data_IF_798335766755
#
_entry.id   IF_798335766755
#
_cell.length_a   1.000
_cell.length_b   1.000
_cell.length_c   1.000
_cell.angle_alpha   90.00
_cell.angle_beta   90.00
_cell.angle_gamma   90.00
#
_symmetry.space_group_name_H-M   'P 1'
#
loop_
_entity.id
_entity.type
_entity.pdbx_description
1 polymer ?
#
# COMPACT_ATOMS: atom_id res chain seq x y z
N UNK A 1 -14.25 49.33 -24.86
CA UNK A 1 -12.83 50.13 -24.18
C UNK A 1 -12.11 49.43 -23.29
N UNK A 2 -11.19 49.16 -23.60
CA UNK A 2 -10.38 48.01 -22.65
C UNK A 2 -10.02 49.08 -21.43
N UNK A 3 -10.36 48.53 -20.10
CA UNK A 3 -10.08 48.89 -18.73
C UNK A 3 -8.36 48.91 -18.51
N UNK A 4 -7.41 50.18 -18.70
CA UNK A 4 -6.68 50.36 -18.50
C UNK A 4 -6.03 49.21 -17.08
N UNK A 5 -4.68 48.66 -17.05
CA UNK A 5 -4.25 47.69 -15.92
C UNK A 5 -4.57 48.34 -14.52
N UNK A 6 -4.86 48.15 -13.67
CA UNK A 6 -5.34 48.80 -12.24
C UNK A 6 -3.51 48.49 -11.31
N UNK A 7 -2.50 49.05 -10.82
CA UNK A 7 -1.30 49.16 -10.25
C UNK A 7 -1.33 49.26 -8.55
N UNK A 8 -2.26 48.39 -7.45
CA UNK A 8 -1.92 48.69 -6.32
C UNK A 8 -0.99 48.64 -5.67
N UNK A 9 0.10 49.53 -4.97
CA UNK A 9 1.73 49.03 -4.45
C UNK A 9 1.57 49.18 -2.94
N UNK A 10 1.81 48.49 -2.13
CA UNK A 10 1.63 48.34 -0.43
C UNK A 10 2.99 48.51 0.06
N UNK A 11 3.43 48.96 0.34
CA UNK A 11 5.14 48.78 1.54
C UNK A 11 4.94 47.60 2.41
N UNK A 12 6.17 46.96 2.44
CA UNK A 12 6.78 45.82 3.11
C UNK A 12 6.25 45.97 4.46
N UNK A 13 7.27 46.91 5.30
CA UNK A 13 7.13 47.05 6.37
C UNK A 13 5.88 47.25 7.29
N UNK A 14 5.08 47.36 7.12
CA UNK A 14 3.49 47.51 7.25
C UNK A 14 2.65 46.28 6.88
N UNK A 15 3.32 45.12 6.25
CA UNK A 15 2.42 44.42 5.98
C UNK A 15 3.26 42.97 6.76
N UNK A 16 2.73 41.92 7.35
CA UNK A 16 2.76 40.64 8.10
C UNK A 16 2.26 39.65 7.27
N UNK A 17 0.78 39.44 6.84
CA UNK A 17 -0.25 38.70 6.38
C UNK A 17 -0.74 38.99 5.24
N UNK A 18 -1.46 38.38 5.08
CA UNK A 18 -2.03 38.43 3.37
C UNK A 18 -3.85 37.53 3.51
N UNK A 19 -4.74 38.05 3.41
CA UNK A 19 -6.15 37.55 3.32
C UNK A 19 -6.58 37.85 1.79
N UNK A 20 -7.15 36.77 0.89
CA UNK A 20 -6.92 37.41 -0.42
C UNK A 20 -8.12 36.21 -0.91
N UNK A 21 -9.33 36.51 -1.56
CA UNK A 21 -10.39 36.04 -2.28
C UNK A 21 -10.46 36.69 -3.60
N UNK A 22 -10.59 35.61 -4.23
CA UNK A 22 -10.90 35.63 -5.79
C UNK A 22 -11.87 34.29 -6.07
N UNK A 23 -12.70 34.96 -7.09
CA UNK A 23 -14.12 34.35 -7.56
C UNK A 23 -13.94 33.41 -8.94
N UNK A 24 -13.58 34.51 -9.74
CA UNK A 24 -13.74 34.03 -11.07
C UNK A 24 -12.38 34.65 -12.02
N UNK A 25 -11.66 35.60 -11.56
CA UNK A 25 -10.02 35.52 -12.29
C UNK A 25 -9.33 35.12 -11.87
N UNK A 26 -8.62 34.37 -13.02
CA UNK A 26 -7.03 33.65 -12.12
C UNK A 26 -6.48 34.46 -11.89
N UNK A 27 -6.00 34.32 -10.87
CA UNK A 27 -5.10 34.93 -9.76
C UNK A 27 -3.08 34.09 -10.02
N UNK A 28 -2.16 34.73 -9.82
CA UNK A 28 -1.03 34.47 -9.76
C UNK A 28 -0.32 35.53 -8.58
N UNK A 29 0.24 34.48 -7.59
CA UNK A 29 0.76 34.93 -6.58
C UNK A 29 2.53 34.74 -6.81
N UNK A 30 3.19 35.63 -7.14
CA UNK A 30 4.84 35.39 -7.48
C UNK A 30 5.71 36.45 -6.49
N UNK A 31 6.82 35.77 -6.56
CA UNK A 31 8.09 36.83 -5.84
C UNK A 31 8.83 37.13 -7.35
N UNK A 32 9.22 38.43 -7.19
CA UNK A 32 9.26 39.20 -8.49
C UNK A 32 10.72 39.99 -7.81
N UNK A 33 12.24 39.93 -8.46
CA UNK A 33 13.46 40.16 -8.25
C UNK A 33 13.67 41.84 -8.46
N UNK A 34 12.33 42.41 -9.13
CA UNK A 34 12.56 43.50 -9.21
C UNK A 34 11.77 44.79 -8.38
N UNK A 35 10.36 44.17 -7.55
CA UNK A 35 9.46 44.89 -6.56
C UNK A 35 10.19 45.37 -5.51
N UNK A 36 10.18 46.35 -4.66
CA UNK A 36 10.64 46.88 -3.61
C UNK A 36 9.01 47.17 -2.70
N UNK A 37 8.19 47.17 -3.15
CA UNK A 37 6.82 47.16 -3.52
C UNK A 37 5.77 45.89 -3.19
N UNK A 38 4.92 44.97 -2.70
CA UNK A 38 3.47 44.36 -3.19
C UNK A 38 2.87 45.21 -3.67
N UNK A 39 2.89 44.34 -5.46
CA UNK A 39 2.57 45.13 -6.42
C UNK A 39 1.16 44.54 -6.55
N UNK A 40 0.00 44.71 -6.92
CA UNK A 40 -1.29 44.14 -7.37
C UNK A 40 -1.54 44.70 -8.53
N UNK A 41 -1.43 43.69 -9.63
CA UNK A 41 -1.95 44.33 -11.07
C UNK A 41 -3.25 43.51 -11.66
N UNK A 42 -4.36 44.06 -11.74
CA UNK A 42 -5.25 43.46 -12.50
C UNK A 42 -5.65 44.15 -13.72
N UNK A 43 -5.77 42.84 -14.65
CA UNK A 43 -6.04 43.22 -16.20
C UNK A 43 -7.87 43.10 -16.73
N UNK A 44 -8.12 43.43 -17.03
CA UNK A 44 -9.75 43.32 -17.79
C UNK A 44 -11.03 43.57 -16.58
N UNK A 45 -10.46 43.74 -15.44
CA UNK A 45 -11.38 43.73 -14.13
C UNK A 45 -11.91 45.44 -13.98
N UNK A 46 -13.38 45.22 -14.23
CA UNK A 46 -13.28 46.94 -13.60
C UNK A 46 -13.03 47.33 -12.43
N UNK A 47 -12.88 48.38 -11.94
CA UNK A 47 -12.49 49.11 -10.59
C UNK A 47 -13.08 48.86 -8.96
N UNK A 48 -14.36 48.67 -9.47
CA UNK A 48 -15.36 48.71 -8.85
C UNK A 48 -14.63 46.96 -7.86
N UNK A 49 -14.72 46.16 -8.77
CA UNK A 49 -15.24 44.89 -8.43
C UNK A 49 -13.88 44.18 -7.43
N UNK A 50 -12.79 45.47 -7.10
CA UNK A 50 -12.26 44.74 -6.37
C UNK A 50 -11.86 45.73 -5.25
N UNK A 51 -11.61 45.80 -3.84
CA UNK A 51 -11.39 46.17 -2.68
C UNK A 51 -9.97 45.61 -1.99
N UNK A 52 -9.71 46.73 -1.19
CA UNK A 52 -7.86 46.32 -0.38
C UNK A 52 -8.06 47.07 0.41
N UNK A 53 -8.14 46.46 1.02
CA UNK A 53 -7.50 47.09 2.90
C UNK A 53 -6.63 46.49 3.08
N UNK A 54 -5.97 47.51 4.68
CA UNK A 54 -4.65 46.80 5.61
C UNK A 54 -5.51 47.41 6.78
N UNK A 55 -5.19 46.39 7.35
CA UNK A 55 -6.05 46.17 9.14
C UNK A 55 -4.88 45.52 9.63
N UNK A 56 -4.37 45.61 10.31
CA UNK A 56 -3.89 45.54 11.72
C UNK A 56 -2.47 45.02 11.30
N UNK A 57 -1.59 45.39 9.91
CA UNK A 57 -0.65 44.63 9.40
C UNK A 57 -1.20 43.82 8.38
N UNK A 58 -2.19 43.44 8.19
CA UNK A 58 -2.89 42.07 7.28
C UNK A 58 -3.49 42.66 5.85
N UNK A 59 -2.74 42.46 4.73
CA UNK A 59 -3.70 42.95 3.56
C UNK A 59 -4.68 42.02 3.03
N UNK A 60 -5.80 42.89 2.56
CA UNK A 60 -6.74 41.86 2.35
C UNK A 60 -6.98 42.85 1.25
N UNK A 61 -7.49 41.57 0.22
CA UNK A 61 -8.07 41.80 -1.35
C UNK A 61 -9.01 41.21 -1.69
N UNK A 62 -10.02 41.32 -2.04
CA UNK A 62 -10.76 40.53 -2.17
C UNK A 62 -11.69 41.39 -4.03
N UNK A 63 -11.29 39.96 -4.18
CA UNK A 63 -12.64 40.28 -5.88
C UNK A 63 -14.10 40.10 -5.41
N UNK A 64 -15.25 41.13 -5.66
CA UNK A 64 -16.26 41.02 -5.24
C UNK A 64 -17.00 39.74 -6.12
N UNK A 65 -17.83 39.18 -5.69
CA UNK A 65 -18.96 38.08 -6.34
C UNK A 65 -20.32 38.96 -6.99
N UNK A 66 -19.90 39.50 -8.21
CA UNK A 66 -20.59 40.38 -9.24
C UNK A 66 -22.10 39.90 -9.42
N UNK A 67 -22.27 38.34 -8.99
CA UNK A 67 -23.93 37.65 -9.24
C UNK A 67 -24.78 37.93 -8.06
N UNK A 68 -24.35 38.95 -7.14
CA UNK A 68 -25.04 39.65 -6.08
C UNK A 68 -25.57 40.86 -6.87
N UNK A 69 -26.86 41.15 -6.14
CA UNK A 69 -28.02 41.82 -7.33
C UNK A 69 -27.11 43.37 -7.36
N UNK A 70 -26.28 43.57 -6.22
CA UNK A 70 -25.74 45.19 -6.52
C UNK A 70 -24.72 45.50 -7.31
N UNK A 71 -24.43 44.20 -7.87
CA UNK A 71 -23.54 44.71 -8.45
C UNK A 71 -23.73 44.19 -10.10
N UNK A 72 -24.66 43.87 -10.11
CA UNK A 72 -25.76 43.35 -11.81
C UNK A 72 -25.81 44.67 -11.86
N UNK A 73 -26.18 45.47 -10.78
CA UNK A 73 -26.71 46.86 -10.90
C UNK A 73 -25.18 47.79 -11.28
N UNK A 74 -24.09 47.53 -11.02
CA UNK A 74 -23.46 47.92 -11.12
C UNK A 74 -22.51 48.11 -12.46
N UNK A 75 -22.59 46.50 -12.72
CA UNK A 75 -22.43 46.55 -14.22
C UNK A 75 -23.18 45.34 -15.40
N UNK A 76 -23.20 46.46 -16.46
CA UNK A 76 -24.78 45.72 -17.50
C UNK A 76 -24.59 44.54 -18.05
N UNK A 77 -25.11 43.74 -18.08
CA UNK A 77 -25.23 42.22 -18.32
C UNK A 77 -24.73 42.10 -19.48
N UNK A 78 -24.36 43.11 -20.24
CA UNK A 78 -23.85 42.88 -21.73
C UNK A 78 -21.97 42.47 -21.80
N UNK A 79 -21.57 43.14 -20.20
CA UNK A 79 -20.08 43.41 -20.35
C UNK A 79 -19.23 41.80 -19.99
N UNK A 80 -20.17 40.19 -19.86
CA UNK A 80 -19.67 39.29 -19.24
C UNK A 80 -18.58 39.09 -19.96
N UNK A 81 -17.91 39.16 -20.80
CA UNK A 81 -16.98 39.00 -21.68
C UNK A 81 -15.79 39.04 -21.04
N UNK A 82 -15.23 40.19 -20.25
CA UNK A 82 -14.38 40.34 -19.48
C UNK A 82 -13.73 39.80 -18.73
N UNK A 83 -14.20 38.95 -17.84
CA UNK A 83 -14.10 37.68 -16.97
C UNK A 83 -13.40 36.90 -17.51
N UNK A 84 -13.60 36.62 -19.34
CA UNK A 84 -12.65 35.47 -20.01
C UNK A 84 -11.26 35.85 -20.45
N UNK A 85 -10.99 37.04 -20.15
CA UNK A 85 -9.98 38.17 -20.27
C UNK A 85 -9.37 38.69 -18.73
N UNK A 86 -10.15 38.17 -17.69
CA UNK A 86 -9.44 38.91 -16.45
C UNK A 86 -8.50 38.25 -15.86
N UNK A 87 -6.97 38.44 -15.05
CA UNK A 87 -6.36 37.96 -14.59
C UNK A 87 -6.21 38.95 -13.49
N UNK A 88 -5.53 38.98 -12.04
CA UNK A 88 -5.30 39.00 -11.17
C UNK A 88 -3.69 38.53 -10.49
N UNK A 89 -2.71 39.31 -11.11
CA UNK A 89 -1.49 39.15 -10.22
C UNK A 89 -0.85 40.07 -9.30
N UNK A 90 -0.33 39.46 -8.03
CA UNK A 90 0.09 39.98 -7.20
C UNK A 90 2.01 39.76 -7.00
N UNK A 91 2.70 40.71 -7.22
CA UNK A 91 4.28 40.55 -7.11
C UNK A 91 4.68 40.80 -5.96
N UNK A 92 5.23 39.97 -5.25
CA UNK A 92 5.98 40.29 -4.03
C UNK A 92 7.20 40.41 -4.00
N UNK A 93 7.93 41.28 -3.10
CA UNK A 93 9.69 41.50 -3.14
C UNK A 93 10.28 40.41 -3.14
N UNK A 94 11.46 40.23 -3.28
CA UNK A 94 12.50 39.48 -2.86
C UNK A 94 12.68 39.69 -1.18
N UNK A 95 13.06 38.05 -0.76
CA UNK A 95 13.20 38.00 0.64
C UNK A 95 12.17 38.56 1.56
N UNK A 96 10.91 38.76 1.06
CA UNK A 96 9.43 39.31 1.64
C UNK A 96 9.16 37.28 2.33
N UNK A 97 8.85 37.88 3.36
CA UNK A 97 8.38 36.30 4.15
C UNK A 97 7.31 36.57 4.52
N UNK A 98 5.27 36.28 4.48
CA UNK A 98 4.13 36.08 5.15
C UNK A 98 4.41 35.35 6.75
N UNK A 99 4.04 35.55 7.70
CA UNK A 99 3.69 35.28 8.65
C UNK A 99 2.27 33.99 8.42
N UNK A 100 1.23 34.69 7.97
CA UNK A 100 -0.31 34.10 7.70
C UNK A 100 -0.31 34.27 6.22
N UNK A 101 -0.86 33.47 5.66
CA UNK A 101 -1.25 33.51 4.29
C UNK A 101 -2.87 32.62 4.26
N UNK A 102 -4.19 33.49 4.12
CA UNK A 102 -5.20 32.56 3.89
C UNK A 102 -5.96 33.32 2.32
N UNK A 103 -6.34 31.93 1.80
CA UNK A 103 -6.97 32.30 0.33
C UNK A 103 -7.71 31.35 0.44
N UNK A 104 -9.03 32.28 -0.32
CA UNK A 104 -10.52 31.21 -0.68
C UNK A 104 -10.39 32.07 -2.51
N UNK A 105 -10.64 30.60 -3.27
CA UNK A 105 -9.90 30.47 -4.60
C UNK A 105 -11.32 29.65 -5.27
N UNK A 106 -11.67 30.71 -6.04
CA UNK A 106 -13.19 29.79 -6.83
C UNK A 106 -12.62 29.94 -8.49
N UNK A 107 -11.41 30.09 -8.74
CA UNK A 107 -10.79 30.14 -10.00
C UNK A 107 -9.32 29.59 -9.57
N UNK A 108 -8.48 29.42 -11.31
CA UNK A 108 -7.48 28.75 -10.86
C UNK A 108 -6.18 29.83 -10.40
N UNK A 109 -5.30 28.96 -9.57
CA UNK A 109 -4.53 29.74 -8.39
C UNK A 109 -2.59 29.45 -8.94
N UNK A 110 -2.25 30.12 -8.67
CA UNK A 110 -1.02 29.92 -8.46
C UNK A 110 -0.21 30.68 -7.76
N UNK A 111 0.82 29.92 -6.92
CA UNK A 111 1.68 30.55 -6.08
C UNK A 111 2.89 30.14 -6.29
N UNK A 112 4.21 30.92 -6.74
CA UNK A 112 5.17 30.60 -7.34
C UNK A 112 6.58 31.29 -6.40
N UNK A 113 7.26 30.67 -6.15
CA UNK A 113 8.51 31.13 -4.82
C UNK A 113 7.78 31.82 -4.12
N UNK A 114 7.20 31.53 -3.25
CA UNK A 114 6.39 32.03 -2.33
C UNK A 114 7.03 32.02 -0.96
N UNK A 115 6.99 32.40 0.03
CA UNK A 115 7.44 31.93 1.69
C UNK A 115 6.51 32.49 2.06
N UNK A 116 5.78 31.57 3.20
CA UNK A 116 5.41 31.78 4.81
C UNK A 116 5.27 30.57 5.89
N UNK A 117 4.89 31.66 6.69
CA UNK A 117 5.03 30.61 8.17
C UNK A 117 3.70 29.54 7.96
N UNK A 118 2.80 30.06 7.77
CA UNK A 118 1.23 29.59 7.25
C UNK A 118 0.85 29.56 6.01
N UNK A 119 0.02 28.57 5.53
CA UNK A 119 -0.35 29.01 4.43
C UNK A 119 -2.06 28.06 4.46
N UNK A 120 -2.89 28.40 3.86
CA UNK A 120 -4.22 27.75 4.39
C UNK A 120 -5.08 28.60 3.24
N UNK A 121 -5.12 27.26 1.88
CA UNK A 121 -6.34 27.54 0.81
C UNK A 121 -7.10 26.82 0.74
N UNK A 122 -8.69 27.47 0.84
CA UNK A 122 -9.54 26.78 0.13
C UNK A 122 -10.50 27.48 -1.07
N UNK A 123 -10.49 26.25 -1.97
CA UNK A 123 -10.68 26.26 -3.26
C UNK A 123 -12.14 25.33 -3.80
N UNK A 124 -13.35 26.32 -4.15
CA UNK A 124 -14.40 25.11 -4.36
C UNK A 124 -14.13 24.77 -5.67
N UNK A 125 -13.75 25.39 -6.66
CA UNK A 125 -13.76 24.84 -8.22
C UNK A 125 -12.57 25.10 -9.00
N UNK A 126 -11.67 26.11 -8.19
CA UNK A 126 -10.40 26.26 -8.83
C UNK A 126 -9.23 25.58 -8.67
N UNK A 127 -7.90 24.82 -9.19
CA UNK A 127 -7.13 24.55 -9.34
C UNK A 127 -5.91 25.51 -8.51
N UNK A 128 -5.43 24.45 -7.62
CA UNK A 128 -4.16 25.38 -6.76
C UNK A 128 -2.92 24.67 -7.50
N UNK A 129 -2.21 25.38 -7.96
CA UNK A 129 -0.74 24.94 -8.35
C UNK A 129 0.37 25.81 -7.07
N UNK A 130 1.08 25.07 -6.66
CA UNK A 130 2.18 25.76 -5.77
C UNK A 130 3.98 25.31 -6.41
N UNK A 131 4.35 26.37 -6.62
CA UNK A 131 5.38 26.17 -7.66
C UNK A 131 7.32 27.01 -6.79
N UNK A 132 7.68 25.95 -6.18
CA UNK A 132 9.04 26.47 -5.63
C UNK A 132 9.03 26.98 -4.20
N UNK A 133 7.82 26.98 -3.42
CA UNK A 133 7.64 27.86 -2.17
C UNK A 133 8.09 27.23 -0.92
N UNK A 134 8.38 28.03 -0.15
CA UNK A 134 8.64 27.01 1.63
C UNK A 134 7.47 27.87 2.06
N UNK A 135 6.83 26.50 2.89
CA UNK A 135 6.09 26.73 3.71
C UNK A 135 6.63 26.05 5.33
N UNK A 136 5.86 26.14 6.24
CA UNK A 136 6.08 25.96 7.53
C UNK A 136 5.01 24.66 7.52
N UNK A 137 3.86 25.35 7.87
CA UNK A 137 2.39 23.98 7.61
C UNK A 137 1.16 24.43 7.04
N UNK A 138 1.58 24.33 5.40
CA UNK A 138 0.65 24.34 4.24
C UNK A 138 -0.84 23.57 4.68
N UNK A 139 -1.95 24.41 4.56
CA UNK A 139 -3.02 23.45 4.35
C UNK A 139 -4.24 23.74 3.31
N UNK A 140 -4.10 22.72 2.03
CA UNK A 140 -4.96 23.36 0.81
C UNK A 140 -6.35 22.06 0.74
N UNK A 141 -7.05 23.13 0.98
CA UNK A 141 -8.48 22.33 0.71
C UNK A 141 -9.13 22.56 -0.76
N UNK A 142 -9.54 21.77 -1.79
CA UNK A 142 -10.30 21.88 -3.08
C UNK A 142 -11.65 21.09 -3.12
N UNK A 143 -12.55 21.33 -3.62
CA UNK A 143 -13.60 20.67 -3.59
C UNK A 143 -13.20 19.87 -5.04
N UNK A 144 -13.97 20.66 -5.99
CA UNK A 144 -13.42 19.66 -7.26
C UNK A 144 -12.15 20.22 -8.15
N UNK A 145 -11.19 21.25 -7.45
CA UNK A 145 -10.29 21.67 -8.26
C UNK A 145 -9.03 20.73 -7.87
N UNK A 146 -8.25 20.81 -9.05
CA UNK A 146 -7.21 20.17 -8.46
C UNK A 146 -5.80 20.63 -7.77
N UNK A 147 -4.88 19.67 -7.18
CA UNK A 147 -3.75 20.52 -6.04
C UNK A 147 -2.66 19.90 -6.70
N UNK A 148 -1.93 21.15 -6.88
CA UNK A 148 -0.42 20.56 -7.71
C UNK A 148 0.71 20.87 -7.02
N UNK A 149 1.61 20.29 -6.40
CA UNK A 149 2.85 21.18 -5.95
C UNK A 149 4.05 20.57 -6.53
N UNK A 150 4.72 21.78 -6.91
CA UNK A 150 6.19 21.15 -7.51
C UNK A 150 7.39 22.01 -6.55
N UNK A 151 8.44 21.01 -6.46
CA UNK A 151 9.76 21.14 -5.99
C UNK A 151 9.50 22.35 -4.80
N UNK A 152 8.40 22.24 -3.51
CA UNK A 152 8.59 22.41 -2.83
C UNK A 152 9.26 22.57 -1.69
N UNK A 153 9.30 23.11 -0.33
CA UNK A 153 10.29 22.68 1.13
C UNK A 153 9.11 23.14 1.71
N UNK A 154 8.83 22.15 2.51
CA UNK A 154 7.78 22.14 4.00
C UNK A 154 8.18 21.70 5.39
N UNK A 155 8.39 22.67 6.50
CA UNK A 155 9.42 22.29 7.31
C UNK A 155 8.64 21.65 8.31
N UNK A 156 7.19 21.71 8.43
CA UNK A 156 6.55 20.37 9.23
C UNK A 156 5.94 19.93 8.75
N UNK A 157 4.62 20.30 8.50
CA UNK A 157 3.15 19.04 7.57
C UNK A 157 2.97 19.47 6.84
N UNK A 158 2.64 19.06 5.55
CA UNK A 158 1.62 19.19 4.51
C UNK A 158 0.29 18.66 4.56
N UNK A 159 -0.70 19.13 4.71
CA UNK A 159 -2.22 18.50 4.85
C UNK A 159 -2.64 19.38 3.32
N UNK A 160 -3.68 18.47 2.39
CA UNK A 160 -4.14 17.99 1.39
C UNK A 160 -5.29 17.63 1.54
N UNK A 161 -6.57 17.91 1.20
CA UNK A 161 -7.67 17.59 1.03
C UNK A 161 -8.66 17.84 -0.32
N UNK A 162 -8.85 17.10 -0.75
CA UNK A 162 -10.13 17.17 -2.05
C UNK A 162 -11.05 16.22 -2.27
N UNK A 163 -12.45 16.72 -2.60
CA UNK A 163 -13.53 15.56 -3.06
C UNK A 163 -13.60 14.50 -4.18
N UNK A 164 -13.27 15.77 -5.57
CA UNK A 164 -12.92 15.15 -6.82
C UNK A 164 -12.03 15.64 -7.45
N UNK A 165 -11.15 16.44 -7.28
CA UNK A 165 -9.62 16.89 -7.89
C UNK A 165 -8.83 15.91 -8.01
N UNK A 166 -8.01 15.60 -8.90
CA UNK A 166 -6.44 15.16 -8.62
C UNK A 166 -5.79 15.84 -7.45
N UNK A 167 -4.78 15.08 -6.90
CA UNK A 167 -3.56 15.78 -6.34
C UNK A 167 -2.60 15.13 -6.77
N UNK A 168 -1.70 16.31 -7.14
CA UNK A 168 0.02 15.83 -8.07
C UNK A 168 1.27 16.95 -6.95
N UNK A 169 2.13 15.58 -6.76
CA UNK A 169 3.36 16.21 -5.92
C UNK A 169 4.41 15.76 -6.34
N UNK A 170 5.20 16.30 -6.65
CA UNK A 170 6.48 16.26 -7.77
C UNK A 170 8.30 16.94 -6.72
N UNK A 171 8.74 16.55 -6.53
CA UNK A 171 10.22 16.84 -6.03
C UNK A 171 10.13 17.56 -4.58
N UNK A 172 9.27 17.49 -3.53
CA UNK A 172 8.71 18.13 -2.66
C UNK A 172 9.29 16.95 -1.60
N UNK A 173 9.85 18.07 -0.48
CA UNK A 173 9.97 17.31 1.06
C UNK A 173 9.61 17.91 2.28
N UNK A 174 8.78 16.80 3.28
CA UNK A 174 8.47 17.61 4.48
C UNK A 174 8.85 16.87 5.60
N UNK A 175 9.32 17.73 6.62
CA UNK A 175 10.18 17.28 7.72
C UNK A 175 9.17 15.98 8.54
N UNK A 176 7.51 16.28 8.27
CA UNK A 176 7.14 15.47 9.49
C UNK A 176 6.31 15.08 8.85
N UNK A 177 4.53 14.98 8.80
CA UNK A 177 3.53 14.62 8.35
C UNK A 177 3.23 14.81 6.96
N UNK A 178 3.06 14.06 5.86
CA UNK A 178 1.80 14.08 5.23
C UNK A 178 0.50 13.73 5.43
N UNK A 179 -0.41 14.56 5.38
CA UNK A 179 -2.13 13.87 5.32
C UNK A 179 -2.72 14.41 4.00
N UNK A 180 -3.22 13.38 3.34
CA UNK A 180 -4.16 13.12 2.34
C UNK A 180 -5.20 12.51 2.09
N UNK A 181 -6.29 13.64 2.37
CA UNK A 181 -8.07 13.03 2.22
C UNK A 181 -8.47 13.13 0.73
N UNK A 182 -8.74 12.53 -0.15
CA UNK A 182 -9.83 12.41 -0.99
C UNK A 182 -10.58 11.77 -1.18
N UNK A 183 -12.01 12.26 -1.94
CA UNK A 183 -13.22 11.49 -2.05
C UNK A 183 -12.83 10.37 -2.99
N UNK A 184 -12.60 10.99 -4.04
CA UNK A 184 -12.99 10.08 -5.58
C UNK A 184 -11.53 10.66 -6.65
N UNK A 185 -10.94 11.86 -5.73
CA UNK A 185 -9.58 12.34 -6.98
C UNK A 185 -8.32 10.84 -6.84
N UNK A 186 -7.53 10.90 -7.83
CA UNK A 186 -6.46 10.54 -7.67
C UNK A 186 -5.29 11.27 -7.28
N UNK A 187 -4.12 10.25 -6.36
CA UNK A 187 -3.23 11.38 -5.88
C UNK A 187 -2.18 10.09 -6.99
N UNK A 188 -1.25 11.26 -7.25
CA UNK A 188 0.15 11.14 -7.96
C UNK A 188 1.49 11.84 -7.13
N UNK A 189 2.34 10.65 -6.67
CA UNK A 189 3.18 11.32 -5.53
C UNK A 189 4.64 10.76 -6.59
N UNK A 190 5.04 11.67 -6.82
CA UNK A 190 7.00 11.47 -7.51
C UNK A 190 7.88 12.05 -6.55
N UNK A 191 8.91 11.40 -5.93
CA UNK A 191 10.14 11.80 -5.16
C UNK A 191 9.86 13.02 -4.44
N UNK A 192 9.01 12.22 -3.72
CA UNK A 192 8.44 12.73 -2.29
C UNK A 192 9.05 12.10 -1.33
N UNK A 193 9.42 12.68 0.44
CA UNK A 193 10.03 12.64 1.28
C UNK A 193 9.30 13.19 2.21
N UNK A 194 8.86 12.22 2.95
CA UNK A 194 8.19 12.75 4.79
C UNK A 194 8.69 11.83 5.68
N UNK A 195 8.61 12.01 7.29
CA UNK A 195 8.40 10.61 8.02
C UNK A 195 7.84 10.20 8.11
N UNK A 196 6.32 10.80 8.01
CA UNK A 196 5.15 9.34 7.77
C UNK A 196 3.70 10.14 6.61
N UNK A 197 3.34 9.05 6.26
CA UNK A 197 2.43 9.00 5.30
C UNK A 197 0.89 8.99 5.53
N UNK A 198 0.23 9.95 5.60
CA UNK A 198 -1.21 9.15 5.91
C UNK A 198 -1.96 9.49 4.91
N UNK A 199 -2.58 8.26 4.15
CA UNK A 199 -4.08 8.62 3.30
C UNK A 199 -5.29 8.48 3.21
N UNK A 200 -6.18 9.08 3.55
CA UNK A 200 -7.34 8.34 3.59
C UNK A 200 -8.46 8.83 2.10
N UNK A 201 -9.02 7.57 1.56
CA UNK A 201 -9.74 7.62 0.58
C UNK A 201 -10.99 7.00 0.25
N UNK A 202 -11.74 7.28 -0.49
CA UNK A 202 -13.00 6.44 -0.97
C UNK A 202 -12.77 5.52 -2.04
N UNK A 203 -12.76 6.23 -3.16
CA UNK A 203 -12.37 5.86 -4.17
C UNK A 203 -11.11 6.20 -5.24
N UNK A 204 -10.32 7.19 -4.46
CA UNK A 204 -8.99 7.85 -5.55
C UNK A 204 -8.21 6.55 -5.62
N UNK A 205 -7.55 6.73 -6.78
CA UNK A 205 -5.90 5.78 -6.56
C UNK A 205 -5.10 6.71 -6.51
N UNK A 206 -4.38 5.51 -5.38
CA UNK A 206 -2.79 6.67 -5.10
C UNK A 206 -1.71 5.72 -5.80
N UNK A 207 -1.22 6.85 -6.09
CA UNK A 207 0.52 6.23 -6.86
C UNK A 207 1.16 6.92 -6.59
N UNK A 208 2.48 6.11 -5.68
CA UNK A 208 3.57 7.17 -5.26
C UNK A 208 4.89 6.29 -5.60
N UNK A 209 5.71 7.23 -6.44
CA UNK A 209 7.17 6.80 -7.27
C UNK A 209 8.61 7.50 -6.45
N UNK A 210 9.40 6.51 -6.86
CA UNK A 210 10.62 7.27 -5.73
C UNK A 210 10.65 8.36 -4.75
N UNK A 211 9.67 7.57 -3.56
CA UNK A 211 9.39 8.23 -2.89
C UNK A 211 9.85 7.31 -1.26
N UNK A 212 10.38 8.54 -0.21
CA UNK A 212 10.80 7.80 0.97
C UNK A 212 9.89 8.58 2.06
N UNK A 213 9.54 7.09 3.07
CA UNK A 213 9.04 7.37 4.74
C UNK A 213 9.53 6.17 5.71
N UNK A 214 9.26 6.79 6.60
CA UNK A 214 9.44 5.93 8.01
C UNK A 214 8.31 4.77 8.06
N UNK A 215 6.97 5.48 8.28
CA UNK A 215 6.10 5.00 8.15
C UNK A 215 4.54 5.40 6.85
N UNK A 216 4.09 4.23 6.35
CA UNK A 216 2.99 4.57 5.57
C UNK A 216 1.42 3.80 6.28
N UNK A 217 0.60 4.77 6.19
CA UNK A 217 -0.83 4.00 7.04
C UNK A 217 -1.87 4.61 5.54
N UNK A 218 -2.60 3.59 4.68
CA UNK A 218 -3.06 4.28 4.08
C UNK A 218 -4.77 3.28 4.55
N UNK A 219 -6.11 4.28 3.94
CA UNK A 219 -7.58 3.80 4.51
C UNK A 219 -8.26 3.87 3.22
N UNK A 220 -8.39 2.96 2.35
CA UNK A 220 -9.40 3.10 1.52
C UNK A 220 -10.53 2.43 1.01
N UNK A 221 -11.50 2.54 0.49
CA UNK A 221 -12.90 1.55 0.01
C UNK A 221 -12.45 0.94 -0.96
N UNK A 222 -12.60 1.55 -2.20
CA UNK A 222 -12.77 1.17 -3.42
C UNK A 222 -10.99 1.32 -4.92
N UNK A 223 -9.94 2.31 -3.66
CA UNK A 223 -8.94 3.22 -4.67
C UNK A 223 -8.06 1.88 -4.65
N UNK A 224 -7.37 2.12 -5.35
CA UNK A 224 -5.95 1.19 -5.56
C UNK A 224 -4.91 1.97 -4.51
N UNK A 225 -3.98 1.22 -4.22
CA UNK A 225 -3.07 2.02 -3.86
C UNK A 225 -1.73 0.66 -4.29
N UNK A 226 -0.59 1.56 -5.01
CA UNK A 226 0.60 1.62 -5.58
C UNK A 226 1.58 2.71 -5.10
N UNK A 227 2.63 1.36 -4.21
CA UNK A 227 3.86 2.69 -4.20
C UNK A 227 5.23 1.78 -4.76
N UNK A 228 6.08 2.61 -4.76
CA UNK A 228 7.04 2.17 -5.33
C UNK A 228 8.09 3.46 -4.92
N UNK A 229 9.21 2.58 -3.59
CA UNK A 229 10.19 3.10 -2.84
C UNK A 229 10.82 2.98 -1.79
N UNK A 230 11.24 3.65 -0.53
CA UNK A 230 11.46 3.48 0.44
C UNK A 230 10.93 3.78 1.81
N UNK A 231 10.60 2.73 2.54
CA UNK A 231 10.17 2.84 3.90
C UNK A 231 11.32 2.28 5.05
N UNK A 232 11.13 2.85 6.21
CA UNK A 232 12.19 2.25 7.39
C UNK A 232 11.55 1.61 8.46
N UNK A 233 10.27 2.11 8.68
CA UNK A 233 9.46 1.29 10.27
C UNK A 233 8.40 0.21 9.60
N UNK A 234 7.45 1.03 9.12
CA UNK A 234 5.84 0.11 8.65
C UNK A 234 5.40 0.65 7.36
N UNK A 235 4.56 -0.39 7.35
CA UNK A 235 3.31 -0.10 6.42
C UNK A 235 2.05 -0.97 6.73
N UNK A 236 1.32 0.04 7.07
CA UNK A 236 -0.32 -0.52 6.93
C UNK A 236 -1.34 0.05 5.97
N UNK A 237 -2.32 -0.79 4.63
CA UNK A 237 -2.89 -0.57 3.57
C UNK A 237 -4.05 -0.97 4.14
N UNK A 238 -5.10 -0.83 4.04
CA UNK A 238 -6.56 -1.00 4.04
C UNK A 238 -7.10 -0.77 2.97
N UNK A 239 -7.82 -1.78 2.26
CA UNK A 239 -8.97 -1.38 1.14
C UNK A 239 -10.24 -2.80 1.10
N UNK A 240 -11.21 -2.69 0.56
CA UNK A 240 -11.94 -3.08 0.28
C UNK A 240 -12.04 -4.12 -1.20
N UNK A 241 -11.82 -2.70 -1.61
CA UNK A 241 -11.75 -3.28 -2.71
C UNK A 241 -10.72 -3.26 -4.02
N UNK A 242 -9.84 -2.49 -3.59
CA UNK A 242 -8.94 -1.74 -4.25
C UNK A 242 -7.90 -3.01 -4.36
N UNK A 243 -6.76 -3.02 -5.24
CA UNK A 243 -5.93 -3.95 -5.30
C UNK A 243 -4.57 -2.97 -4.38
N UNK A 244 -3.25 -3.58 -3.77
CA UNK A 244 -2.63 -2.97 -2.28
C UNK A 244 -0.97 -3.77 -3.83
N UNK A 245 -0.71 -3.04 -3.88
CA UNK A 245 0.74 -3.46 -4.78
C UNK A 245 2.11 -2.48 -4.32
N UNK A 246 2.63 -3.16 -3.32
CA UNK A 246 4.14 -2.50 -2.78
C UNK A 246 5.19 -3.25 -2.87
N UNK A 247 6.13 -2.32 -4.09
CA UNK A 247 7.62 -2.92 -4.11
C UNK A 247 8.41 -1.73 -3.84
N UNK A 248 9.51 -2.36 -2.62
CA UNK A 248 10.45 -1.58 -1.63
C UNK A 248 11.97 -1.62 -2.25
N UNK A 249 12.13 -0.24 -2.70
CA UNK A 249 13.65 -0.01 -3.32
C UNK A 249 14.83 0.04 -2.30
N UNK A 250 14.30 -0.39 -0.99
CA UNK A 250 15.68 -0.31 0.03
C UNK A 250 15.55 -1.24 0.41
N UNK A 251 16.55 -1.41 1.55
CA UNK A 251 17.45 -2.73 2.08
C UNK A 251 16.82 -2.61 3.54
N UNK A 252 15.70 -1.79 4.22
CA UNK A 252 15.63 -1.67 5.84
C UNK A 252 14.46 -2.79 6.22
N UNK A 253 15.31 -3.55 7.09
CA UNK A 253 14.15 -4.34 7.70
C UNK A 253 12.84 -3.41 8.61
N UNK A 254 11.76 -3.52 8.40
CA UNK A 254 10.85 -3.12 8.57
C UNK A 254 10.39 -3.75 9.79
N UNK A 255 9.69 -3.09 10.40
CA UNK A 255 8.81 -3.60 12.16
C UNK A 255 8.10 -4.60 11.91
N UNK A 256 7.38 -3.94 10.85
CA UNK A 256 5.89 -4.51 10.47
C UNK A 256 5.29 -3.91 8.97
N UNK A 257 4.73 -5.07 8.28
CA UNK A 257 3.73 -4.86 7.25
C UNK A 257 2.32 -5.55 7.25
N UNK A 258 1.55 -4.45 7.33
CA UNK A 258 0.28 -4.89 7.06
C UNK A 258 -1.18 -4.84 5.72
N UNK A 259 -0.86 -5.81 5.35
CA UNK A 259 -1.94 -5.66 3.97
C UNK A 259 -3.45 -6.24 4.24
N UNK A 260 -4.73 -5.46 3.82
CA UNK A 260 -5.73 -5.95 3.80
C UNK A 260 -6.46 -5.67 2.82
N UNK A 261 -7.21 -6.35 1.98
CA UNK A 261 -8.91 -5.91 1.04
C UNK A 261 -9.23 -7.39 0.86
N UNK A 262 -10.84 -6.92 1.08
CA UNK A 262 -11.91 -7.76 0.74
C UNK A 262 -11.72 -8.28 -0.45
N UNK A 263 -11.45 -8.04 -1.72
CA UNK A 263 -11.45 -8.29 -3.01
C UNK A 263 -10.42 -7.95 -4.34
N UNK A 264 -9.06 -7.04 -3.07
CA UNK A 264 -8.56 -6.67 -4.23
C UNK A 264 -7.10 -7.45 -4.06
N UNK A 265 -6.40 -7.69 -5.12
CA UNK A 265 -5.42 -8.21 -4.86
C UNK A 265 -4.34 -7.85 -4.05
N UNK A 266 -3.17 -8.51 -3.76
CA UNK A 266 -2.18 -7.92 -2.46
C UNK A 266 -0.94 -8.39 -3.61
N UNK A 267 -0.22 -7.41 -3.43
CA UNK A 267 1.54 -7.92 -4.14
C UNK A 267 2.53 -6.95 -2.94
N UNK A 268 3.48 -8.08 -3.09
CA UNK A 268 4.52 -7.24 -2.22
C UNK A 268 5.53 -7.91 -2.79
N UNK A 269 6.50 -6.97 -3.03
CA UNK A 269 7.97 -7.00 -4.00
C UNK A 269 8.98 -6.46 -3.42
N UNK A 270 10.08 -7.20 -2.99
CA UNK A 270 11.56 -6.80 -2.33
C UNK A 270 11.42 -6.33 -0.45
N UNK A 271 10.43 -6.70 -0.36
CA UNK A 271 9.88 -6.65 1.37
C UNK A 271 10.99 -7.44 2.20
N UNK A 272 11.55 -6.52 2.80
CA UNK A 272 12.15 -7.22 4.35
C UNK A 272 11.23 -6.41 5.13
N UNK A 273 10.55 -7.40 6.42
CA UNK A 273 10.20 -7.15 7.58
C UNK A 273 9.65 -7.97 8.85
N UNK A 274 9.86 -7.65 9.73
CA UNK A 274 9.88 -8.48 11.17
C UNK A 274 8.72 -9.31 11.34
N UNK A 275 7.76 -8.35 10.94
CA UNK A 275 6.24 -9.06 10.83
C UNK A 275 5.74 -8.96 9.58
N UNK A 276 4.99 -9.50 8.73
CA UNK A 276 4.17 -9.26 7.98
C UNK A 276 2.70 -10.01 8.18
N UNK A 277 1.86 -9.52 7.63
CA UNK A 277 -0.12 -10.03 7.96
C UNK A 277 -0.38 -9.54 6.43
N UNK A 278 -1.16 -10.33 5.66
CA UNK A 278 -1.89 -10.31 4.60
C UNK A 278 -3.20 -10.77 4.64
N UNK A 279 -4.74 -10.65 4.66
CA UNK A 279 -5.62 -11.05 4.83
C UNK A 279 -6.39 -10.31 3.33
N UNK A 280 -7.13 -11.21 2.72
CA UNK A 280 -7.87 -10.86 1.21
C UNK A 280 -9.00 -11.93 1.24
N UNK A 281 -10.10 -11.59 1.66
CA UNK A 281 -11.61 -12.81 1.29
C UNK A 281 -11.66 -13.51 0.30
N UNK A 282 -11.04 -12.60 -0.80
CA UNK A 282 -11.05 -12.83 -2.74
C UNK A 282 -10.28 -12.92 -3.55
N UNK A 283 -9.03 -11.90 -3.34
CA UNK A 283 -7.79 -11.36 -3.98
C UNK A 283 -6.79 -11.95 -3.98
N UNK A 284 -6.02 -12.55 -4.80
CA UNK A 284 -4.79 -13.11 -4.86
C UNK A 284 -3.46 -12.10 -4.16
N UNK A 285 -2.50 -13.46 -3.60
CA UNK A 285 -1.72 -12.95 -2.61
C UNK A 285 -0.58 -13.23 -3.34
N UNK A 286 0.09 -12.44 -3.63
CA UNK A 286 1.83 -12.73 -4.24
C UNK A 286 2.86 -11.63 -3.32
N UNK A 287 3.61 -12.18 -3.15
CA UNK A 287 4.59 -11.82 -1.91
C UNK A 287 6.34 -12.45 -3.05
N UNK A 288 7.12 -11.75 -3.71
CA UNK A 288 8.35 -12.00 -4.65
C UNK A 288 9.44 -11.20 -3.60
N UNK A 289 10.74 -12.28 -3.67
CA UNK A 289 11.71 -11.42 -3.11
C UNK A 289 11.70 -10.91 -1.81
N UNK A 290 10.66 -11.44 -0.97
CA UNK A 290 10.56 -11.49 0.56
C UNK A 290 11.13 -11.89 1.48
N UNK A 291 11.52 -11.06 2.64
CA UNK A 291 12.24 -11.40 4.14
C UNK A 291 11.64 -11.06 4.92
N UNK A 292 10.67 -12.29 5.50
CA UNK A 292 9.95 -11.88 7.11
C UNK A 292 11.13 -12.96 8.21
N UNK A 293 10.87 -12.50 9.71
CA UNK A 293 10.81 -13.51 10.91
C UNK A 293 9.51 -14.05 10.77
N UNK A 294 8.36 -13.34 10.88
CA UNK A 294 7.01 -14.39 10.80
C UNK A 294 5.88 -13.69 9.80
N UNK A 295 5.45 -14.03 9.00
CA UNK A 295 4.25 -14.56 7.96
C UNK A 295 3.29 -15.00 8.52
N UNK A 296 1.76 -14.22 8.21
CA UNK A 296 0.60 -14.69 8.44
C UNK A 296 -0.18 -14.40 7.37
N UNK A 297 -0.47 -15.30 6.46
CA UNK A 297 -1.22 -14.70 5.19
C UNK A 297 -2.98 -15.79 5.66
N UNK A 298 -3.72 -15.12 5.37
CA UNK A 298 -5.40 -15.28 5.42
C UNK A 298 -6.09 -14.97 4.40
N UNK A 299 -6.96 -16.18 3.60
CA UNK A 299 -7.62 -15.05 2.46
C UNK A 299 -8.98 -16.77 2.45
N UNK A 300 -10.06 -16.33 2.42
CA UNK A 300 -11.07 -17.00 2.19
C UNK A 300 -11.35 -17.31 0.45
N UNK A 301 -11.14 -17.16 -0.22
CA UNK A 301 -11.34 -17.95 -1.75
C UNK A 301 -9.75 -17.32 -3.20
N UNK A 302 -8.93 -17.31 -2.42
CA UNK A 302 -7.96 -16.51 -3.00
C UNK A 302 -6.73 -17.64 -3.27
N UNK A 303 -5.93 -17.19 -4.67
CA UNK A 303 -4.77 -18.02 -4.54
C UNK A 303 -3.47 -16.88 -4.03
N UNK A 304 -2.61 -18.18 -3.65
CA UNK A 304 -1.81 -17.95 -2.67
C UNK A 304 -0.55 -18.19 -2.87
N UNK A 305 0.27 -17.28 -3.58
CA UNK A 305 2.00 -17.31 -4.09
C UNK A 305 2.84 -16.60 -3.16
N UNK A 306 3.78 -17.22 -2.21
CA UNK A 306 5.16 -17.01 -2.06
C UNK A 306 6.74 -17.65 -2.05
N UNK A 307 7.17 -16.73 -2.55
CA UNK A 307 8.62 -16.81 -2.93
C UNK A 307 9.35 -15.63 -1.92
N UNK A 308 10.18 -16.87 -0.84
CA UNK A 308 10.97 -15.40 0.16
C UNK A 308 11.97 -16.42 1.25
N UNK A 309 12.38 -15.16 2.04
CA UNK A 309 13.04 -15.92 3.40
C UNK A 309 11.87 -15.80 4.25
N UNK A 310 12.15 -17.08 5.11
CA UNK A 310 10.95 -16.88 6.48
C UNK A 310 12.40 -16.97 7.31
N UNK A 311 12.29 -16.76 8.40
CA UNK A 311 13.55 -16.87 9.90
C UNK A 311 12.39 -17.72 11.21
N UNK A 312 11.59 -17.46 11.33
CA UNK A 312 10.53 -17.73 12.19
C UNK A 312 9.74 -18.89 11.86
N UNK A 313 8.75 -18.10 11.92
CA UNK A 313 7.21 -18.79 11.68
C UNK A 313 6.28 -18.63 10.11
N UNK A 314 5.69 -19.31 9.65
CA UNK A 314 4.76 -19.18 8.43
C UNK A 314 3.63 -19.91 8.32
N UNK A 315 2.84 -18.79 8.55
CA UNK A 315 0.90 -19.63 8.68
C UNK A 315 0.25 -19.01 7.09
N UNK A 316 -0.22 -19.80 6.55
CA UNK A 316 -0.76 -19.24 5.49
C UNK A 316 -1.88 -20.07 5.31
N UNK A 317 -3.47 -19.79 4.70
CA UNK A 317 -4.69 -20.46 4.96
C UNK A 317 -5.56 -19.61 4.20
N UNK A 318 -6.76 -20.97 3.42
CA UNK A 318 -7.31 -20.05 2.69
C UNK A 318 -8.65 -20.94 2.69
N UNK A 319 -9.95 -20.66 2.71
CA UNK A 319 -10.89 -21.85 2.54
C UNK A 319 -11.34 -22.72 1.07
N UNK A 320 -10.57 -21.58 0.02
CA UNK A 320 -10.68 -21.95 -1.56
C UNK A 320 -9.38 -21.30 -2.17
N UNK A 321 -9.16 -22.15 -2.97
CA UNK A 321 -7.87 -22.02 -3.42
C UNK A 321 -6.25 -22.52 -3.16
N UNK A 322 -5.41 -22.48 -4.15
CA UNK A 322 -3.97 -22.98 -4.18
C UNK A 322 -3.30 -22.16 -3.31
N UNK A 323 -2.21 -22.87 -2.62
CA UNK A 323 -1.14 -22.03 -1.81
C UNK A 323 0.21 -22.87 -2.15
N UNK A 324 1.00 -22.01 -2.78
CA UNK A 324 1.94 -22.29 -3.39
C UNK A 324 3.37 -21.90 -2.46
N UNK A 325 4.17 -21.97 -2.01
CA UNK A 325 5.41 -21.43 -0.95
C UNK A 325 6.45 -21.64 -1.70
N UNK A 326 7.41 -21.26 -2.22
CA UNK A 326 8.89 -21.17 -2.22
C UNK A 326 9.41 -20.66 -0.96
N UNK A 327 10.15 -21.28 -0.47
CA UNK A 327 11.41 -20.48 0.80
C UNK A 327 12.63 -20.51 0.16
N UNK A 328 12.99 -19.48 -0.05
CA UNK A 328 14.45 -18.98 -0.30
C UNK A 328 15.54 -19.27 0.72
N UNK A 329 16.65 -19.86 1.10
CA UNK A 329 17.00 -19.42 2.62
C UNK A 329 17.09 -21.16 3.15
N UNK A 330 18.46 -21.38 4.18
CA UNK A 330 17.96 -22.44 4.81
C UNK A 330 17.95 -22.40 6.29
N UNK A 331 16.94 -21.46 6.74
CA UNK A 331 16.71 -21.32 7.87
C UNK A 331 15.22 -23.12 8.77
N UNK A 332 15.40 -23.26 9.67
CA UNK A 332 15.14 -23.71 10.38
C UNK A 332 13.79 -22.85 10.82
N UNK A 333 12.63 -23.42 11.02
CA UNK A 333 11.24 -22.69 11.02
C UNK A 333 11.36 -23.16 12.58
N UNK A 334 10.32 -22.70 13.66
CA UNK A 334 9.74 -23.19 14.55
C UNK A 334 8.60 -23.71 14.05
N UNK A 335 7.86 -23.18 12.99
CA UNK A 335 6.20 -23.51 12.95
C UNK A 335 6.24 -23.15 11.25
N UNK A 336 5.33 -23.84 10.83
CA UNK A 336 5.01 -23.92 9.15
C UNK A 336 3.50 -24.74 9.07
N UNK A 337 2.61 -23.76 9.03
CA UNK A 337 1.42 -24.21 8.72
C UNK A 337 0.83 -23.58 7.30
N UNK A 338 0.16 -24.66 7.10
CA UNK A 338 -1.12 -24.48 5.43
C UNK A 338 -1.93 -25.31 5.77
N UNK A 339 -3.47 -24.41 4.80
CA UNK A 339 -4.48 -24.95 5.32
C UNK A 339 -5.22 -24.19 3.95
N UNK A 340 -5.63 -25.39 3.16
CA UNK A 340 -6.65 -25.05 1.90
C UNK A 340 -7.72 -25.92 2.18
N UNK A 341 -9.25 -26.24 2.17
CA UNK A 341 -10.27 -27.02 2.60
C UNK A 341 -10.04 -27.03 1.09
N UNK A 342 -10.30 -26.64 -0.19
CA UNK A 342 -10.70 -26.56 -1.26
C UNK A 342 -9.69 -25.97 -2.38
N UNK A 343 -8.21 -26.61 -1.96
CA UNK A 343 -7.45 -26.28 -2.86
C UNK A 343 -5.83 -26.95 -2.96
N UNK A 344 -4.64 -26.72 -3.87
CA UNK A 344 -4.09 -27.56 -3.62
C UNK A 344 -2.49 -26.63 -3.18
N UNK A 345 -2.19 -27.29 -1.82
CA UNK A 345 -0.53 -27.05 -1.38
C UNK A 345 0.31 -27.69 -2.44
N UNK A 346 1.45 -26.58 -1.89
CA UNK A 346 2.69 -26.72 -2.73
C UNK A 346 3.58 -25.97 -2.13
N UNK A 347 4.49 -27.15 -1.72
CA UNK A 347 5.81 -26.63 -0.36
C UNK A 347 6.92 -26.71 -1.14
N UNK A 348 8.12 -25.77 -1.09
CA UNK A 348 9.65 -26.09 -1.84
C UNK A 348 10.36 -25.43 -0.82
N UNK A 349 11.37 -26.18 -0.62
CA UNK A 349 12.56 -26.01 0.45
C UNK A 349 12.12 -25.47 1.49
N UNK A 350 11.24 -26.24 2.18
CA UNK A 350 10.66 -25.73 3.91
C UNK A 350 11.95 -26.45 4.91
N UNK A 351 12.47 -25.93 5.60
CA UNK A 351 12.79 -27.06 7.11
C UNK A 351 11.47 -26.30 8.27
N UNK A 352 11.51 -26.92 9.09
CA UNK A 352 10.80 -26.73 10.27
C UNK A 352 10.54 -27.53 11.32
N UNK A 353 10.48 -27.07 12.47
CA UNK A 353 10.89 -28.15 13.77
C UNK A 353 9.23 -28.77 13.39
N UNK A 354 8.16 -27.42 13.77
CA UNK A 354 6.91 -28.38 13.58
C UNK A 354 6.20 -28.03 12.27
N UNK A 355 5.58 -28.82 11.44
CA UNK A 355 4.98 -28.71 9.77
C UNK A 355 3.34 -29.34 10.24
N UNK A 356 2.82 -28.56 9.51
CA UNK A 356 1.31 -28.52 9.70
C UNK A 356 0.96 -28.49 8.20
N UNK A 357 -0.02 -29.45 7.40
CA UNK A 357 -0.31 -29.30 5.82
C UNK A 357 -1.72 -29.64 5.63
N UNK A 358 -3.18 -29.21 5.44
CA UNK A 358 -4.39 -29.80 5.43
C UNK A 358 -4.81 -29.42 4.59
N UNK A 359 -5.47 -30.41 3.59
CA UNK A 359 -6.35 -30.19 2.60
C UNK A 359 -7.69 -31.26 2.37
N UNK A 360 -9.15 -30.64 2.52
CA UNK A 360 -9.66 -31.63 2.66
C UNK A 360 -9.83 -32.21 0.74
N UNK A 361 -9.67 -31.50 -0.51
CA UNK A 361 -10.41 -31.84 -1.61
C UNK A 361 -8.42 -31.91 -2.47
N UNK A 362 -7.95 -31.06 -2.36
CA UNK A 362 -6.93 -30.90 -2.62
C UNK A 362 -5.31 -32.00 -2.70
N UNK A 363 -4.20 -31.76 -3.55
CA UNK A 363 -3.33 -32.37 -3.15
C UNK A 363 -2.55 -31.70 -2.46
N UNK A 364 -1.31 -32.41 -1.99
CA UNK A 364 -0.32 -31.71 -0.75
C UNK A 364 1.09 -32.42 -1.56
N UNK A 365 1.37 -31.43 -1.84
CA UNK A 365 3.04 -31.55 -2.74
C UNK A 365 4.31 -31.05 -2.08
N UNK A 366 4.96 -31.58 -1.18
CA UNK A 366 6.17 -31.02 -0.45
C UNK A 366 7.64 -31.64 -1.03
N UNK A 367 8.57 -30.66 -1.74
CA UNK A 367 9.55 -31.01 -2.21
C UNK A 367 10.30 -30.29 -1.33
N UNK A 368 12.06 -31.05 -1.00
CA UNK A 368 13.18 -31.13 -0.62
C UNK A 368 13.08 -30.31 0.42
N UNK A 369 11.99 -31.26 1.58
CA UNK A 369 11.26 -30.38 2.57
C UNK A 369 12.44 -31.28 4.26
N UNK A 370 12.46 -30.48 5.36
CA UNK A 370 13.26 -31.12 6.14
C UNK A 370 12.31 -30.79 7.52
N UNK A 371 11.28 -31.23 7.93
CA UNK A 371 10.84 -31.46 9.32
C UNK A 371 10.97 -32.58 10.51
N UNK A 372 10.85 -31.82 11.72
CA UNK A 372 11.00 -32.68 12.77
C UNK A 372 10.06 -33.59 12.96
N UNK A 373 8.80 -32.81 12.96
CA UNK A 373 7.31 -33.45 12.92
C UNK A 373 6.14 -32.64 12.10
N UNK A 374 5.77 -33.75 11.83
CA UNK A 374 4.68 -33.14 10.33
C UNK A 374 3.23 -33.87 10.72
N UNK A 375 2.89 -32.95 10.51
CA UNK A 375 0.97 -33.40 10.75
C UNK A 375 0.44 -33.12 8.80
N UNK A 376 -0.13 -33.92 8.50
CA UNK A 376 -0.46 -33.87 6.75
C UNK A 376 -1.60 -34.76 6.66
N UNK A 377 -2.77 -34.18 5.86
CA UNK A 377 -4.27 -34.69 6.46
C UNK A 377 -4.81 -34.34 4.83
N UNK A 378 -5.57 -35.18 4.47
CA UNK A 378 -6.49 -34.54 2.69
C UNK A 378 -7.63 -35.93 3.11
N UNK A 379 -8.83 -35.66 2.62
CA UNK A 379 -9.71 -36.53 2.30
C UNK A 379 -9.88 -37.05 1.05
N UNK A 380 -10.05 -36.44 0.20
CA UNK A 380 -9.65 -36.84 -1.44
C UNK A 380 -8.66 -36.72 -2.62
N UNK A 381 -7.45 -35.61 -1.39
CA UNK A 381 -6.27 -35.76 -2.37
C UNK A 381 -5.49 -36.62 -2.14
N UNK A 382 -4.23 -37.05 -2.73
CA UNK A 382 -3.21 -37.52 -2.76
C UNK A 382 -2.18 -36.53 -2.02
N UNK A 383 -0.85 -37.48 -1.59
CA UNK A 383 0.30 -36.44 -0.54
C UNK A 383 1.16 -37.29 -1.78
N UNK A 384 2.36 -36.02 -2.02
CA UNK A 384 3.65 -36.42 -2.76
C UNK A 384 4.54 -35.45 -1.88
N UNK A 385 5.32 -36.67 -0.40
CA UNK A 385 6.99 -36.18 0.06
C UNK A 385 8.28 -36.57 -0.64
N UNK A 386 8.90 -35.67 -0.72
CA UNK A 386 9.67 -35.45 -0.78
C UNK A 386 10.54 -34.73 0.13
N UNK A 387 11.73 -35.61 0.98
CA UNK A 387 12.63 -34.80 2.13
C UNK A 387 12.97 -35.81 3.17
N UNK A 388 12.94 -34.91 4.04
CA UNK A 388 13.46 -35.69 5.32
C UNK A 388 12.84 -35.44 6.32
N UNK A 389 12.04 -36.56 7.39
CA UNK A 389 11.84 -36.50 8.63
C UNK A 389 12.37 -36.75 9.98
N UNK A 390 12.82 -36.08 10.28
CA UNK A 390 13.52 -36.03 11.86
C UNK A 390 13.19 -36.55 13.07
N UNK A 391 11.97 -36.79 13.26
CA UNK A 391 11.43 -37.30 14.61
C UNK A 391 10.30 -38.14 14.45
N UNK A 392 8.81 -37.62 13.86
CA UNK A 392 7.89 -38.04 13.95
C UNK A 392 6.80 -37.33 12.89
N UNK A 393 6.35 -38.29 11.78
CA UNK A 393 5.43 -37.70 10.68
C UNK A 393 4.02 -38.60 10.81
N UNK A 394 2.66 -37.63 10.68
CA UNK A 394 1.60 -38.35 10.69
C UNK A 394 0.96 -37.66 9.29
N UNK A 395 0.97 -39.12 8.11
CA UNK A 395 0.59 -38.69 7.14
C UNK A 395 -0.80 -39.75 6.56
N UNK A 396 -2.19 -38.64 6.39
CA UNK A 396 -3.40 -39.21 6.11
C UNK A 396 -3.90 -39.31 4.99
N UNK A 397 -4.51 -39.80 4.26
CA UNK A 397 -5.41 -39.85 3.26
C UNK A 397 -6.64 -40.13 2.98
N UNK A 398 -7.86 -39.62 3.07
CA UNK A 398 -9.35 -41.03 3.13
C UNK A 398 -9.25 -42.08 2.35
N UNK A 399 -9.27 -41.06 0.86
CA UNK A 399 -9.08 -41.67 -0.68
C UNK A 399 -8.06 -41.30 -1.61
N UNK A 400 -7.21 -41.00 -1.24
CA UNK A 400 -5.78 -40.41 -2.40
C UNK A 400 -4.66 -41.50 -1.90
N UNK A 401 -3.77 -41.42 -2.28
CA UNK A 401 -2.28 -42.24 -2.91
C UNK A 401 -1.55 -41.09 -1.56
N UNK A 402 -0.76 -41.92 -1.11
CA UNK A 402 0.84 -41.29 0.05
C UNK A 402 1.97 -41.80 -1.03
N UNK A 403 2.51 -40.94 -1.41
CA UNK A 403 3.94 -41.60 -2.15
C UNK A 403 5.26 -40.33 -1.10
N UNK A 404 5.88 -41.28 -0.94
CA UNK A 404 7.06 -40.64 -0.04
C UNK A 404 8.38 -41.05 -0.96
N UNK A 405 9.06 -39.91 -0.91
CA UNK A 405 10.55 -40.09 -1.17
C UNK A 405 11.53 -39.78 -0.18
N UNK A 406 12.38 -40.96 0.38
CA UNK A 406 12.92 -40.13 1.95
C UNK A 406 14.68 -40.00 1.61
N UNK A 407 15.07 -39.03 2.01
CA UNK A 407 16.01 -38.65 1.72
C UNK A 407 17.57 -39.50 2.53
N UNK A 408 16.67 -40.47 3.20
CA UNK A 408 17.74 -41.20 4.18
C UNK A 408 17.40 -43.01 4.10
N UNK A 409 17.93 -43.43 4.40
CA UNK A 409 17.88 -45.23 4.26
C UNK A 409 16.59 -45.78 5.00
N UNK A 410 15.76 -46.33 4.50
CA UNK A 410 14.54 -46.64 5.20
C UNK A 410 14.90 -47.51 6.25
N UNK A 411 15.79 -48.26 6.58
CA UNK A 411 16.38 -48.77 8.42
C UNK A 411 16.55 -47.67 9.37
N UNK A 412 16.69 -46.05 9.10
CA UNK A 412 16.38 -45.35 9.89
C UNK A 412 15.45 -44.68 10.18
N UNK A 413 14.31 -45.48 9.82
CA UNK A 413 12.91 -44.78 9.99
C UNK A 413 11.80 -46.11 10.65
N UNK A 414 11.03 -46.06 11.71
CA UNK A 414 10.10 -46.81 12.12
C UNK A 414 8.93 -46.69 11.22
N UNK A 415 8.47 -47.16 10.22
CA UNK A 415 7.49 -46.88 9.15
C UNK A 415 5.86 -47.59 9.58
N UNK A 416 5.02 -47.33 9.94
CA UNK A 416 3.51 -47.57 10.05
C UNK A 416 2.33 -47.79 9.46
N UNK A 417 1.60 -48.80 9.72
CA UNK A 417 0.36 -47.84 8.81
C UNK A 417 -1.15 -48.53 9.83
N UNK A 418 -2.45 -47.79 9.67
CA UNK A 418 -3.38 -48.58 10.48
C UNK A 418 -4.28 -48.58 9.27
N UNK A 419 -4.05 -48.60 8.03
CA UNK A 419 -5.06 -48.96 6.78
C UNK A 419 -5.34 -50.14 6.87
N UNK A 420 -6.81 -50.74 6.54
CA UNK A 420 -7.74 -51.73 6.36
C UNK A 420 -7.50 -52.19 4.95
N UNK A 421 -6.14 -52.84 4.60
CA UNK A 421 -5.93 -53.63 3.33
C UNK A 421 -5.10 -52.12 1.99
N UNK A 422 -4.00 -51.80 2.70
CA UNK A 422 -3.49 -50.83 1.64
C UNK A 422 -3.11 -51.57 0.68
N UNK A 423 -2.85 -51.07 -0.31
CA UNK A 423 -1.77 -51.56 -1.85
C UNK A 423 -0.19 -50.20 -1.18
N UNK A 424 0.60 -51.59 -0.76
CA UNK A 424 1.75 -51.00 -0.69
C UNK A 424 2.75 -51.09 -1.59
N UNK A 425 3.25 -50.26 -1.97
CA UNK A 425 4.83 -50.49 -2.51
C UNK A 425 5.96 -49.68 -2.47
N UNK A 426 7.17 -50.73 -1.91
CA UNK A 426 8.43 -50.14 -1.69
C UNK A 426 9.61 -50.70 -2.77
N UNK A 427 10.42 -49.45 -2.58
CA UNK A 427 11.47 -49.20 -4.01
C UNK A 427 11.15 -50.95 -5.04
N UNK A 428 9.97 -50.08 -5.84
CA UNK A 428 9.78 -51.05 -6.72
C UNK A 428 9.32 -52.13 -6.62
N UNK A 429 9.27 -52.61 -5.84
CA UNK A 429 8.57 -54.16 -5.22
C UNK A 429 7.67 -53.80 -4.54
N UNK A 430 6.04 -54.68 -5.13
CA UNK A 430 4.89 -54.96 -4.72
C UNK A 430 4.96 -55.90 -3.40
N UNK A 431 4.01 -55.29 -2.21
CA UNK A 431 3.93 -56.47 -1.47
C UNK A 431 2.09 -56.27 -1.19
N UNK A 432 1.91 -57.49 -1.30
CA UNK A 432 0.65 -57.49 -0.47
C UNK A 432 0.56 -58.28 0.89
N UNK A 433 0.13 -56.41 2.01
CA UNK A 433 0.30 -57.01 2.90
C UNK A 433 -1.09 -58.01 3.55
N UNK A 434 -1.06 -59.02 4.58
CA UNK A 434 -1.63 -59.82 4.85
C UNK A 434 -2.63 -59.23 5.92
N UNK A 435 -3.88 -59.27 5.87
CA UNK A 435 -4.75 -58.83 7.38
C UNK A 435 -4.23 -59.15 8.66
N UNK A 436 -4.21 -57.62 9.02
CA UNK A 436 -3.80 -57.73 10.69
C UNK A 436 -4.47 -56.64 11.33
N UNK A 437 -5.28 -56.34 12.56
CA UNK A 437 -5.83 -55.29 12.84
C UNK A 437 -4.42 -54.70 13.82
N UNK A 438 -4.52 -53.44 13.67
CA UNK A 438 -3.94 -52.41 14.40
C UNK A 438 -2.31 -51.84 14.19
N UNK A 439 -1.96 -50.43 14.09
CA UNK A 439 -0.27 -50.42 13.71
C UNK A 439 0.45 -51.73 13.54
N UNK A 440 0.50 -51.90 12.02
CA UNK A 440 1.66 -52.84 11.66
C UNK A 440 2.69 -51.74 11.41
N UNK A 441 4.40 -52.44 11.41
CA UNK A 441 5.34 -51.94 10.84
C UNK A 441 5.15 -52.66 9.62
N UNK A 442 5.52 -51.16 7.83
CA UNK A 442 5.57 -52.34 7.21
C UNK A 442 6.87 -51.82 6.38
N UNK A 443 7.25 -51.24 6.89
CA UNK A 443 9.02 -50.87 6.83
C UNK A 443 9.82 -50.30 7.57
N UNK A 444 11.09 -50.46 7.02
CA UNK A 444 12.79 -49.79 8.32
C UNK A 444 12.57 -51.19 9.41
N UNK A 445 13.21 -49.86 10.29
CA UNK A 445 13.56 -51.04 11.83
C UNK A 445 12.23 -50.51 13.04
N UNK A 446 12.09 -51.45 13.95
CA UNK A 446 11.24 -51.14 15.10
C UNK A 446 11.61 -49.90 15.94
N UNK A 447 13.02 -50.30 16.24
CA UNK A 447 13.55 -49.80 16.91
C UNK A 447 14.23 -48.08 16.99
N UNK A 448 13.74 -47.48 15.56
CA UNK A 448 14.47 -46.31 14.95
C UNK A 448 13.68 -45.06 15.79
N UNK A 449 14.70 -44.12 15.58
CA UNK A 449 13.98 -42.95 16.27
C UNK A 449 13.18 -42.31 15.63
N UNK A 450 13.24 -42.40 14.01
CA UNK A 450 12.33 -41.21 13.33
C UNK A 450 11.05 -42.41 13.02
N UNK A 451 9.81 -42.14 13.33
CA UNK A 451 8.37 -42.55 13.06
C UNK A 451 7.75 -42.38 11.73
N UNK A 452 7.02 -42.91 11.14
CA UNK A 452 5.94 -42.30 10.40
C UNK A 452 4.90 -42.86 10.02
N UNK A 453 3.80 -42.39 10.21
CA UNK A 453 2.52 -43.25 10.60
C UNK A 453 1.62 -42.30 9.04
N UNK A 454 0.99 -44.00 8.57
CA UNK A 454 0.96 -43.75 7.18
C UNK A 454 -0.80 -43.99 6.77
N UNK A 455 -1.70 -43.55 7.10
CA UNK A 455 -2.98 -43.61 6.39
C UNK A 455 -3.93 -43.78 5.42
N UNK A 456 -4.52 -44.48 4.87
CA UNK A 456 -5.53 -44.61 3.32
C UNK A 456 -6.75 -45.65 3.62
N UNK A 457 -7.85 -44.54 3.32
CA UNK A 457 -8.84 -45.59 3.29
C UNK A 457 -9.20 -46.93 1.96
N UNK A 458 -8.90 -45.68 1.11
CA UNK A 458 -9.15 -46.52 -0.81
C UNK A 458 -7.82 -45.96 -1.05
N UNK A 459 -6.78 -46.84 -1.41
CA UNK A 459 -5.40 -45.74 -1.90
C UNK A 459 -4.18 -46.49 -2.21
N UNK A 460 -3.16 -45.85 -2.89
CA UNK A 460 -1.90 -46.70 -2.30
C UNK A 460 -0.63 -45.92 -1.41
N UNK A 461 0.01 -46.47 -1.32
CA UNK A 461 0.93 -45.81 -0.35
C UNK A 461 2.01 -46.58 -1.06
N UNK A 462 3.56 -45.60 -1.66
CA UNK A 462 4.40 -45.96 -2.14
C UNK A 462 5.18 -45.13 -1.24
N UNK A 463 6.60 -45.68 -0.66
CA UNK A 463 7.56 -45.68 -0.18
C UNK A 463 8.61 -45.94 -0.87
N UNK A 464 9.68 -44.37 -1.19
CA UNK A 464 10.84 -45.04 -2.06
C UNK A 464 11.70 -44.38 -1.12
N UNK A 465 13.30 -45.10 -1.12
CA UNK A 465 14.58 -44.15 -0.65
C UNK A 465 15.20 -43.45 -1.69
N UNK A 466 15.66 -42.37 -1.87
CA UNK A 466 16.32 -41.75 -2.22
C UNK A 466 17.78 -42.47 -3.26
#
# INVERSE_FOLDING_TARGET
>A
MGTLPHNKRNDTEAISSLEFTHERSPAIILKTGTAKKIIIHTVGLPDEVMSFDLVNKKLIIIEKDIWSRKAREMVSIKNNDWYTKSKIEIEIPEGFRFNDMRIISNAPLKLQKIESDNLYIDAQSGDIELVKCNFTNPLLQASNGNIAIDSCAIKRNLTLSTKNGNITIDNTETENDILLNSKNGNTDMNNFKAANLKIETKNGFFNGEASSFDTITCNTHNGNFNFEGTVKKEIAVTSRAGNISVELLGKDTLNKVQFKSTNGNLTLKNISAIEAKTESDTGFVTAEDVSFDSFLCKTEAGYVDFEGAIKKEITVTTDVGNISIQLLGGNTLSKAQFKSTNGNLTMKNISAIEAKAESDTGFIIAEKVSFNSLACETDTGFVDFKGSIKKEADIQTKFGNINLELEKPLDDYAIFTDSDNPLIKINHNSQKNQKGKNKQIISGSPDAARKIFLSTKSGMITINEK
#
